data_IF_261656962140
#
_entry.id   IF_261656962140
#
_cell.length_a   1.000
_cell.length_b   1.000
_cell.length_c   1.000
_cell.angle_alpha   90.00
_cell.angle_beta   90.00
_cell.angle_gamma   90.00
#
_symmetry.space_group_name_H-M   'P 1'
#
loop_
_entity.id
_entity.type
_entity.pdbx_description
1 polymer ?
#
# COMPACT_ATOMS: atom_id res chain seq x y z
N UNK A 1 6.26 -49.52 -5.19
CA UNK A 1 6.33 -48.08 -4.74
C UNK A 1 5.00 -46.95 -4.47
N UNK A 2 4.59 -47.10 -3.41
CA UNK A 2 3.74 -45.62 -3.61
C UNK A 2 4.18 -44.01 -2.85
N UNK A 3 3.86 -43.67 -3.75
CA UNK A 3 4.33 -41.95 -3.77
C UNK A 3 4.61 -41.36 -2.41
N UNK A 4 4.56 -40.77 -1.65
CA UNK A 4 4.82 -39.93 -0.56
C UNK A 4 4.19 -37.98 -0.83
N UNK A 5 2.82 -37.97 -0.54
CA UNK A 5 2.38 -36.19 -0.16
C UNK A 5 3.45 -35.65 0.75
N UNK A 6 3.65 -34.40 0.31
CA UNK A 6 4.44 -33.90 1.22
C UNK A 6 3.98 -32.22 1.32
N UNK A 7 2.47 -32.35 1.94
CA UNK A 7 1.61 -30.93 2.74
C UNK A 7 1.85 -31.49 4.16
N UNK A 8 3.28 -30.53 4.80
CA UNK A 8 2.84 -30.07 6.11
C UNK A 8 1.84 -29.37 6.94
N UNK A 9 1.11 -29.53 7.72
CA UNK A 9 -0.01 -28.48 8.17
C UNK A 9 0.40 -27.47 8.68
N UNK A 10 0.62 -26.18 8.31
CA UNK A 10 0.68 -24.90 8.71
C UNK A 10 -0.17 -25.03 10.20
N UNK A 11 0.12 -25.23 11.52
CA UNK A 11 -0.57 -25.22 12.79
C UNK A 11 -0.34 -24.40 13.45
N UNK A 12 -1.28 -23.25 13.93
CA UNK A 12 -1.66 -23.08 14.84
C UNK A 12 -0.25 -21.04 15.82
N UNK A 13 -1.10 -20.33 14.99
CA UNK A 13 -1.07 -19.09 15.63
C UNK A 13 -2.45 -18.47 15.97
N UNK A 14 -2.46 -19.26 17.75
CA UNK A 14 -3.65 -18.75 18.68
C UNK A 14 -3.22 -17.20 19.25
N UNK A 15 -4.03 -16.30 18.27
CA UNK A 15 -3.45 -14.77 19.18
C UNK A 15 -4.06 -14.81 20.77
N UNK A 16 -3.12 -14.64 21.32
CA UNK A 16 -3.60 -14.59 22.72
C UNK A 16 -3.28 -12.52 23.27
N UNK A 17 -4.79 -12.69 22.98
CA UNK A 17 -5.04 -11.02 23.28
C UNK A 17 -4.68 -11.11 25.01
N UNK A 18 -3.49 -10.37 25.38
CA UNK A 18 -3.52 -10.34 26.89
C UNK A 18 -3.74 -8.88 27.70
N UNK A 19 -4.55 -8.80 28.43
CA UNK A 19 -4.84 -7.70 28.99
C UNK A 19 -3.49 -7.18 29.82
N UNK A 20 -2.91 -6.07 29.79
CA UNK A 20 -2.13 -4.98 30.26
C UNK A 20 -2.86 -4.72 31.94
N UNK A 21 -2.47 -5.40 32.96
CA UNK A 21 -2.54 -4.71 34.11
C UNK A 21 -1.46 -4.08 34.38
N UNK A 22 -1.37 -2.58 34.78
CA UNK A 22 -0.76 -1.63 35.14
C UNK A 22 -0.17 -1.95 37.04
N UNK A 23 0.93 -2.29 37.14
CA UNK A 23 1.17 -2.16 38.84
C UNK A 23 2.52 -1.57 38.58
N UNK A 24 2.44 -0.19 39.41
CA UNK A 24 3.47 0.64 39.55
C UNK A 24 3.92 0.19 40.92
N UNK A 25 5.52 -0.13 40.90
CA UNK A 25 6.16 -0.70 41.73
C UNK A 25 7.62 0.73 41.89
N UNK A 26 7.85 1.51 42.83
CA UNK A 26 8.40 2.37 43.58
C UNK A 26 9.84 1.57 43.53
N UNK A 27 10.81 2.00 42.54
CA UNK A 27 12.54 1.50 43.44
C UNK A 27 13.58 2.53 43.03
N UNK A 28 14.64 2.74 44.49
CA UNK A 28 15.34 3.93 44.44
C UNK A 28 16.29 4.15 43.47
N UNK A 29 16.36 5.66 43.62
CA UNK A 29 17.29 6.30 42.85
C UNK A 29 18.97 5.50 43.46
N UNK A 30 19.56 4.75 42.39
CA UNK A 30 21.10 4.13 42.23
C UNK A 30 21.61 5.14 41.20
N UNK A 31 22.50 6.25 41.47
CA UNK A 31 22.72 6.98 40.22
C UNK A 31 24.76 5.91 40.27
N UNK A 32 24.39 5.21 39.03
CA UNK A 32 25.22 4.90 38.04
C UNK A 32 25.57 5.60 37.26
N UNK A 33 27.09 5.98 37.08
CA UNK A 33 27.65 6.50 36.41
C UNK A 33 27.98 5.49 35.22
N UNK A 34 27.56 6.27 33.96
CA UNK A 34 27.45 5.38 32.91
C UNK A 34 28.34 5.74 32.01
N UNK A 35 29.25 4.50 31.82
CA UNK A 35 30.47 4.16 31.57
C UNK A 35 29.69 4.43 29.53
N UNK A 36 29.79 6.03 29.06
CA UNK A 36 29.48 5.67 28.00
C UNK A 36 30.78 4.54 26.80
N UNK A 37 29.81 3.60 27.10
CA UNK A 37 30.44 2.58 25.79
C UNK A 37 30.46 3.27 23.89
N UNK A 38 31.49 3.58 23.71
CA UNK A 38 31.78 4.13 22.49
C UNK A 38 31.49 2.84 21.88
N UNK A 39 30.44 3.23 21.25
CA UNK A 39 29.59 2.25 20.25
C UNK A 39 30.53 2.39 18.88
N UNK A 40 30.62 1.05 18.54
CA UNK A 40 31.68 0.93 17.38
C UNK A 40 30.85 1.30 16.33
N UNK A 41 31.36 2.49 15.61
CA UNK A 41 30.93 3.10 14.44
C UNK A 41 30.81 1.60 13.25
N UNK A 42 29.77 0.84 13.15
CA UNK A 42 29.75 -0.37 11.92
C UNK A 42 30.09 0.37 10.73
N UNK A 43 31.49 0.26 10.07
CA UNK A 43 31.48 0.76 8.33
C UNK A 43 30.23 0.46 7.61
N UNK A 44 29.85 1.65 6.81
CA UNK A 44 28.52 1.49 6.28
C UNK A 44 28.54 0.48 5.11
N UNK A 45 27.56 -0.47 5.57
CA UNK A 45 27.93 -1.29 4.19
C UNK A 45 27.29 -0.99 3.18
N UNK A 46 27.75 -1.20 2.26
CA UNK A 46 27.84 -0.34 0.43
C UNK A 46 26.26 -1.05 -0.38
N UNK A 47 25.78 -0.40 -0.77
CA UNK A 47 24.40 -0.64 -1.36
C UNK A 47 24.81 -1.47 -2.91
N UNK A 48 24.59 -2.95 -3.03
CA UNK A 48 24.99 -2.90 -4.12
C UNK A 48 23.58 -3.42 -5.13
N UNK A 49 23.23 -3.30 -6.32
CA UNK A 49 22.26 -3.84 -6.86
C UNK A 49 22.33 -4.80 -7.91
N UNK A 50 22.02 -5.96 -7.61
CA UNK A 50 21.72 -6.98 -8.40
C UNK A 50 21.71 -6.77 -9.70
N UNK A 51 22.97 -7.42 -10.93
CA UNK A 51 22.40 -7.37 -12.31
C UNK A 51 21.37 -7.64 -13.09
N UNK A 52 21.06 -7.43 -13.64
CA UNK A 52 19.71 -6.95 -15.03
C UNK A 52 20.24 -7.19 -15.95
N UNK A 53 18.82 -8.21 -16.58
CA UNK A 53 19.25 -8.02 -18.53
C UNK A 53 18.42 -6.70 -18.91
N UNK A 54 18.08 -5.51 -18.21
CA UNK A 54 17.05 -4.75 -18.63
C UNK A 54 18.26 -3.22 -18.65
N UNK A 55 18.59 -2.98 -19.60
CA UNK A 55 19.45 -1.89 -20.10
C UNK A 55 19.40 -0.95 -19.13
N UNK A 56 17.62 -0.57 -19.53
CA UNK A 56 16.73 0.71 -18.98
C UNK A 56 17.08 0.63 -17.88
N UNK A 57 16.85 -0.13 -17.02
CA UNK A 57 17.07 -0.15 -15.58
C UNK A 57 18.17 -0.15 -15.13
N UNK A 58 19.32 -0.45 -15.64
CA UNK A 58 20.58 -0.60 -15.26
C UNK A 58 20.69 0.90 -15.35
N UNK A 59 20.46 1.45 -16.53
CA UNK A 59 20.60 3.31 -16.46
C UNK A 59 19.87 3.72 -14.88
N UNK A 60 18.97 3.79 -14.98
CA UNK A 60 18.02 4.45 -13.47
C UNK A 60 18.97 3.80 -11.96
N UNK A 61 19.61 2.23 -12.34
CA UNK A 61 20.27 2.25 -11.15
C UNK A 61 21.28 2.78 -10.69
N UNK A 62 22.01 2.73 -11.99
CA UNK A 62 23.01 3.88 -11.83
C UNK A 62 23.71 5.42 -11.54
N UNK A 63 22.08 5.82 -12.42
CA UNK A 63 21.83 7.13 -11.90
C UNK A 63 21.55 7.45 -10.55
N UNK A 64 20.42 6.35 -9.87
CA UNK A 64 20.25 6.43 -8.50
C UNK A 64 21.70 6.11 -7.40
N UNK A 65 22.52 5.26 -8.03
CA UNK A 65 23.98 5.32 -6.82
C UNK A 65 24.43 5.96 -7.13
N UNK A 66 24.82 6.82 -8.46
CA UNK A 66 26.04 8.05 -8.66
C UNK A 66 25.40 9.16 -8.23
N UNK A 67 23.90 9.68 -7.88
CA UNK A 67 23.57 10.97 -7.75
C UNK A 67 22.95 10.89 -5.98
N UNK A 68 22.73 10.01 -5.84
CA UNK A 68 21.48 10.11 -4.34
C UNK A 68 22.72 9.00 -3.64
N UNK A 69 22.85 7.77 -3.87
CA UNK A 69 23.15 6.74 -2.78
C UNK A 69 24.60 7.16 -2.53
N UNK A 70 25.47 6.94 -3.23
CA UNK A 70 26.94 7.26 -3.14
C UNK A 70 26.92 8.47 -2.39
N UNK A 71 26.73 9.87 -2.88
CA UNK A 71 26.58 10.58 -2.13
C UNK A 71 26.47 10.70 -0.09
N UNK A 72 25.63 10.03 -0.79
CA UNK A 72 24.70 9.84 1.30
C UNK A 72 25.97 9.41 2.18
N UNK A 73 26.70 8.61 1.61
CA UNK A 73 27.51 8.04 2.53
C UNK A 73 28.83 9.26 3.21
N UNK A 74 28.60 10.28 2.13
CA UNK A 74 29.88 11.39 2.92
C UNK A 74 29.08 12.24 3.75
N UNK A 75 30.04 12.65 4.54
CA UNK A 75 29.46 13.80 5.78
C UNK A 75 28.90 14.72 5.09
N UNK A 76 28.12 15.81 6.00
CA UNK A 76 27.15 16.64 5.78
C UNK A 76 28.11 17.85 4.89
N UNK A 77 29.02 18.02 5.52
CA UNK A 77 30.20 19.29 5.14
C UNK A 77 30.57 19.16 4.03
N UNK A 78 31.44 17.28 3.39
CA UNK A 78 32.16 16.54 2.24
C UNK A 78 30.69 16.99 0.99
N UNK A 79 29.33 16.31 1.52
CA UNK A 79 27.97 16.66 0.61
C UNK A 79 28.03 17.97 -0.31
N UNK A 80 28.33 19.03 1.17
CA UNK A 80 28.11 20.50 0.89
C UNK A 80 28.92 20.84 -0.44
N UNK A 81 30.48 20.48 -0.33
CA UNK A 81 31.49 20.87 -1.28
C UNK A 81 31.13 20.01 -2.47
N UNK A 82 30.62 18.88 -2.50
CA UNK A 82 30.33 18.08 -3.70
C UNK A 82 29.15 18.29 -4.96
N UNK A 83 28.40 19.64 -3.91
CA UNK A 83 27.56 20.08 -5.39
C UNK A 83 27.80 21.53 -5.18
N UNK A 84 28.92 22.19 -4.78
CA UNK A 84 29.38 23.99 -4.59
C UNK A 84 29.81 23.86 -5.98
N UNK A 85 29.29 24.83 -6.98
CA UNK A 85 30.13 25.14 -8.30
C UNK A 85 31.28 25.63 -8.07
N UNK A 86 31.41 26.35 -6.95
CA UNK A 86 32.83 27.24 -7.23
C UNK A 86 33.79 26.04 -6.40
N UNK A 87 33.51 24.69 -5.96
CA UNK A 87 34.76 23.77 -5.59
C UNK A 87 34.55 23.08 -6.93
N UNK A 88 34.35 23.63 -8.22
CA UNK A 88 34.43 22.48 -9.57
C UNK A 88 36.09 22.18 -9.29
N UNK A 89 36.55 23.42 -9.65
CA UNK A 89 38.60 23.03 -10.21
C UNK A 89 38.98 22.40 -9.11
N UNK A 90 38.50 22.67 -7.69
CA UNK A 90 39.27 22.07 -6.47
C UNK A 90 38.87 20.57 -6.65
N UNK A 91 37.87 19.98 -6.60
CA UNK A 91 37.33 18.84 -6.44
C UNK A 91 38.18 17.97 -7.77
N UNK A 92 38.13 18.77 -9.04
CA UNK A 92 39.22 17.84 -9.77
C UNK A 92 40.27 17.50 -9.19
N UNK A 93 41.38 18.43 -8.76
CA UNK A 93 42.38 18.43 -8.31
C UNK A 93 42.48 17.19 -7.34
N UNK A 94 41.93 17.85 -6.19
CA UNK A 94 41.71 16.72 -4.77
C UNK A 94 40.21 16.74 -4.70
N UNK A 95 39.95 15.20 -5.29
CA UNK A 95 38.41 14.30 -5.20
C UNK A 95 38.73 13.70 -4.03
N UNK A 96 37.26 13.80 -3.41
CA UNK A 96 36.80 13.55 -2.08
C UNK A 96 36.58 12.21 -1.95
N UNK A 97 37.84 11.41 -1.04
CA UNK A 97 37.49 10.01 -1.11
C UNK A 97 37.21 9.13 -0.34
N UNK A 98 36.99 8.08 0.00
CA UNK A 98 36.19 7.02 1.27
C UNK A 98 36.80 6.20 0.24
N UNK A 99 36.49 5.14 1.49
CA UNK A 99 36.86 3.64 1.36
C UNK A 99 35.31 2.73 1.32
N UNK A 100 34.99 2.32 0.36
CA UNK A 100 33.26 1.24 0.60
C UNK A 100 33.98 0.20 0.44
N UNK A 101 33.52 -0.76 0.97
CA UNK A 101 33.59 -2.42 0.85
C UNK A 101 35.21 -2.85 0.42
N UNK A 102 36.39 -1.85 0.75
CA UNK A 102 37.65 -2.17 0.65
C UNK A 102 37.68 -1.08 -1.25
N UNK A 103 37.13 -1.12 -1.45
CA UNK A 103 37.02 -0.03 -2.91
C UNK A 103 37.28 1.59 -2.54
N UNK A 104 38.10 2.31 -2.94
CA UNK A 104 38.24 3.32 -2.94
C UNK A 104 37.61 4.24 -3.81
N UNK A 105 36.57 4.75 -3.34
CA UNK A 105 35.65 5.51 -4.21
C UNK A 105 36.04 7.21 -4.15
N UNK A 106 35.98 7.31 -5.48
CA UNK A 106 36.34 8.97 -5.72
C UNK A 106 35.08 10.07 -6.22
N UNK A 107 35.24 11.55 -5.61
CA UNK A 107 33.93 11.66 -5.90
C UNK A 107 34.47 13.09 -6.44
N UNK A 108 34.21 13.70 -7.72
CA UNK A 108 34.29 14.64 -8.29
C UNK A 108 33.26 15.82 -8.40
N UNK A 109 33.08 16.82 -8.38
CA UNK A 109 31.80 17.89 -8.14
C UNK A 109 30.72 17.50 -9.36
N UNK A 110 29.41 17.31 -8.45
CA UNK A 110 28.44 16.99 -8.62
C UNK A 110 27.11 18.48 -9.05
N UNK A 111 26.79 18.34 -10.33
CA UNK A 111 25.77 19.22 -10.41
C UNK A 111 24.49 18.92 -9.97
N UNK A 112 24.06 19.95 -9.34
CA UNK A 112 22.49 19.95 -8.65
C UNK A 112 21.50 19.65 -9.26
N UNK A 113 21.64 20.10 -10.91
CA UNK A 113 20.57 19.82 -12.39
C UNK A 113 20.48 18.41 -12.57
N UNK A 114 21.95 17.53 -12.37
CA UNK A 114 21.88 16.27 -12.81
C UNK A 114 21.20 15.27 -11.80
N UNK A 115 21.40 15.83 -10.40
CA UNK A 115 20.24 14.77 -9.45
C UNK A 115 19.11 14.85 -9.81
N UNK A 116 18.41 13.51 -9.93
CA UNK A 116 16.91 13.26 -10.53
C UNK A 116 16.01 13.16 -9.10
N UNK A 117 14.91 13.41 -9.14
CA UNK A 117 13.92 13.74 -8.39
C UNK A 117 13.73 12.26 -8.10
N UNK A 118 14.06 11.72 -6.48
CA UNK A 118 13.88 10.51 -6.14
C UNK A 118 12.60 9.87 -6.13
N UNK A 119 11.53 10.28 -5.86
CA UNK A 119 10.36 9.43 -6.16
C UNK A 119 9.75 9.29 -7.88
N UNK A 120 10.71 10.45 -8.75
CA UNK A 120 10.54 10.48 -10.05
C UNK A 120 11.24 9.06 -10.68
N UNK A 121 12.32 8.92 -10.53
CA UNK A 121 13.40 7.90 -10.82
C UNK A 121 12.94 6.48 -10.57
N UNK A 122 12.14 6.64 -9.15
CA UNK A 122 12.22 5.31 -8.73
C UNK A 122 10.73 5.05 -9.29
N UNK A 123 9.38 5.47 -9.35
CA UNK A 123 8.48 5.62 -9.95
C UNK A 123 9.10 4.41 -11.50
N UNK A 124 9.87 5.34 -12.30
CA UNK A 124 10.24 4.76 -14.01
C UNK A 124 11.07 3.97 -13.70
N UNK A 125 11.74 3.41 -12.53
CA UNK A 125 12.76 2.01 -12.30
C UNK A 125 11.39 0.81 -11.91
N UNK A 126 10.48 1.09 -11.25
CA UNK A 126 9.64 0.10 -10.70
C UNK A 126 8.66 0.23 -12.03
N UNK A 127 8.47 0.78 -13.22
CA UNK A 127 7.70 0.33 -14.24
C UNK A 127 8.84 -0.52 -15.31
N UNK A 128 9.99 -0.14 -15.21
CA UNK A 128 10.75 -1.46 -15.71
C UNK A 128 10.94 -2.65 -15.33
N UNK A 129 10.26 -3.17 -14.32
CA UNK A 129 10.19 -4.18 -13.91
C UNK A 129 9.52 -5.08 -14.45
N UNK A 130 10.19 -6.29 -15.05
CA UNK A 130 9.51 -7.37 -16.06
C UNK A 130 9.73 -8.62 -14.86
N UNK A 131 10.87 -9.08 -14.33
CA UNK A 131 10.84 -10.53 -13.60
C UNK A 131 11.68 -10.18 -12.41
N UNK A 132 11.71 -11.03 -11.75
CA UNK A 132 11.83 -11.36 -10.41
C UNK A 132 13.25 -10.87 -9.95
N UNK A 133 14.71 -11.26 -10.79
CA UNK A 133 15.84 -10.79 -10.94
C UNK A 133 15.76 -9.02 -11.00
N UNK A 134 14.42 -8.25 -11.59
CA UNK A 134 14.42 -7.00 -11.26
C UNK A 134 14.12 -6.83 -10.00
N UNK A 135 13.18 -7.54 -9.48
CA UNK A 135 12.06 -7.07 -7.89
C UNK A 135 13.14 -7.19 -7.03
N UNK A 136 14.31 -7.88 -6.84
CA UNK A 136 15.62 -8.47 -6.11
C UNK A 136 16.10 -6.76 -5.69
N UNK A 137 16.08 -5.85 -6.80
CA UNK A 137 16.60 -4.69 -6.58
C UNK A 137 15.66 -3.49 -5.80
N UNK A 138 14.90 -3.97 -5.96
CA UNK A 138 13.74 -3.25 -4.90
C UNK A 138 14.31 -2.70 -3.53
N UNK A 139 14.43 -3.84 -2.82
CA UNK A 139 15.19 -3.57 -1.46
C UNK A 139 16.27 -2.68 -1.53
N UNK A 140 17.43 -3.09 -2.16
CA UNK A 140 18.38 -1.67 -2.02
C UNK A 140 18.44 -0.43 -2.40
N UNK A 141 16.97 -0.68 -3.21
CA UNK A 141 16.84 0.56 -4.02
C UNK A 141 16.24 1.61 -3.06
N UNK A 142 15.19 0.68 -2.43
CA UNK A 142 14.30 1.85 -1.20
C UNK A 142 15.54 2.13 0.27
N UNK A 143 16.58 1.17 0.27
CA UNK A 143 17.51 1.28 1.67
C UNK A 143 18.18 2.60 1.03
N UNK A 144 18.63 2.50 -0.24
CA UNK A 144 19.79 3.57 -0.59
C UNK A 144 19.03 4.82 -0.77
N UNK A 145 17.72 4.69 -0.78
CA UNK A 145 16.97 6.24 -0.75
C UNK A 145 16.46 6.49 0.72
N UNK A 146 16.17 5.62 1.75
CA UNK A 146 16.04 6.13 2.91
C UNK A 146 17.78 6.61 3.49
N UNK A 147 18.57 5.94 3.28
CA UNK A 147 19.91 6.64 3.90
C UNK A 147 19.99 7.52 3.11
N UNK A 148 19.78 8.16 1.67
CA UNK A 148 20.02 9.36 1.42
C UNK A 148 19.29 10.59 2.01
N UNK A 149 18.20 9.95 2.95
CA UNK A 149 17.11 10.91 3.44
C UNK A 149 15.97 11.44 2.89
N UNK A 150 15.69 10.46 2.10
CA UNK A 150 14.67 10.77 1.11
C UNK A 150 13.69 10.12 1.39
N UNK A 151 12.12 10.75 1.47
CA UNK A 151 11.13 9.77 2.27
C UNK A 151 10.15 10.00 1.15
N UNK A 152 9.73 8.83 0.93
CA UNK A 152 8.70 8.27 -0.20
C UNK A 152 7.22 8.74 0.14
N UNK A 153 6.53 8.95 -0.79
CA UNK A 153 5.47 9.24 -0.81
C UNK A 153 4.03 8.39 -0.90
N UNK A 154 2.80 9.07 -0.77
CA UNK A 154 2.04 7.98 -0.46
C UNK A 154 1.60 7.26 -1.73
N UNK A 155 1.77 8.01 -2.85
CA UNK A 155 1.14 7.44 -4.32
C UNK A 155 2.61 6.63 -4.83
N UNK A 156 3.98 6.79 -4.44
CA UNK A 156 4.78 6.14 -5.25
C UNK A 156 4.98 4.97 -4.22
N UNK A 157 4.43 4.62 -3.12
CA UNK A 157 4.23 3.33 -2.29
C UNK A 157 3.12 2.59 -2.94
N UNK A 158 1.89 3.25 -3.41
CA UNK A 158 0.28 2.95 -3.77
C UNK A 158 1.13 2.12 -5.35
N UNK A 159 1.50 2.57 -6.21
CA UNK A 159 2.31 2.85 -7.28
C UNK A 159 3.37 1.37 -7.36
N UNK A 160 3.90 0.85 -6.54
CA UNK A 160 5.28 -0.10 -5.85
C UNK A 160 3.96 -1.15 -5.51
N UNK A 161 3.16 -1.26 -5.31
CA UNK A 161 2.17 -2.10 -4.69
C UNK A 161 1.16 -2.46 -6.13
N UNK A 162 0.98 -1.28 -6.70
CA UNK A 162 0.18 -1.79 -7.88
C UNK A 162 0.75 -2.89 -8.94
N UNK A 163 2.42 -2.09 -8.81
CA UNK A 163 3.19 -2.88 -10.27
C UNK A 163 3.11 -4.40 -9.58
N UNK A 164 3.47 -4.95 -8.11
CA UNK A 164 3.62 -6.06 -7.66
C UNK A 164 2.36 -7.00 -7.92
N UNK A 165 1.03 -6.42 -7.64
CA UNK A 165 0.17 -6.65 -7.75
C UNK A 165 -0.07 -7.28 -9.39
N UNK A 166 -0.02 -6.46 -10.38
CA UNK A 166 0.43 -6.66 -11.82
C UNK A 166 1.23 -7.72 -12.01
N UNK A 167 2.27 -8.32 -11.21
CA UNK A 167 2.94 -9.31 -11.48
C UNK A 167 2.47 -10.58 -10.59
N UNK A 168 1.60 -10.14 -9.61
CA UNK A 168 1.45 -11.29 -8.38
C UNK A 168 2.71 -11.33 -7.88
N UNK A 169 3.16 -10.36 -7.55
CA UNK A 169 4.52 -10.88 -6.70
C UNK A 169 4.08 -9.60 -5.15
N UNK A 170 2.74 -9.84 -4.78
CA UNK A 170 2.42 -9.14 -3.70
C UNK A 170 3.03 -9.65 -2.11
N UNK A 171 3.72 -10.53 -2.08
CA UNK A 171 4.33 -11.37 -1.38
C UNK A 171 5.56 -10.99 -0.93
N UNK A 172 6.16 -10.70 -2.09
CA UNK A 172 7.61 -9.96 -1.99
C UNK A 172 7.60 -8.94 -1.04
N UNK A 173 6.75 -7.53 -1.15
CA UNK A 173 6.70 -6.70 -0.61
C UNK A 173 6.55 -7.16 0.83
N UNK A 174 5.78 -7.81 1.71
CA UNK A 174 5.84 -8.38 3.21
C UNK A 174 7.10 -8.08 3.63
N UNK A 175 8.68 -8.35 2.52
CA UNK A 175 9.99 -7.96 4.00
C UNK A 175 10.12 -7.03 3.50
N UNK A 176 9.95 -6.35 2.63
CA UNK A 176 9.96 -4.60 2.40
C UNK A 176 9.12 -3.80 4.28
N UNK A 177 7.61 -4.39 3.94
CA UNK A 177 7.04 -3.87 4.89
C UNK A 177 7.45 -4.06 6.43
N UNK A 178 7.75 -5.20 6.81
CA UNK A 178 8.39 -6.18 8.12
C UNK A 178 9.82 -4.79 8.30
N UNK A 179 10.68 -4.49 7.50
CA UNK A 179 11.84 -4.08 7.69
C UNK A 179 11.44 -2.48 6.91
N UNK A 180 10.42 -1.51 7.59
CA UNK A 180 9.77 -0.81 6.97
C UNK A 180 10.98 0.61 7.29
N UNK A 181 11.58 0.44 8.55
CA UNK A 181 12.82 1.76 9.22
C UNK A 181 13.70 2.29 8.74
N UNK A 182 14.16 0.23 8.09
CA UNK A 182 15.40 0.02 6.83
C UNK A 182 15.29 0.76 5.77
N UNK A 183 14.16 0.15 5.25
CA UNK A 183 13.47 0.04 3.52
C UNK A 183 12.88 1.51 3.48
N UNK A 184 12.10 2.38 4.41
CA UNK A 184 11.46 3.51 3.96
C UNK A 184 10.01 3.24 3.50
N UNK A 185 9.36 1.66 3.55
CA UNK A 185 8.38 1.36 2.95
C UNK A 185 7.21 1.17 3.67
N UNK A 186 6.57 2.43 4.66
CA UNK A 186 5.96 2.22 5.55
C UNK A 186 4.25 2.32 4.91
N UNK A 187 3.96 1.53 5.40
CA UNK A 187 2.16 0.79 5.35
C UNK A 187 0.79 1.74 6.75
N UNK A 188 1.49 3.07 6.42
CA UNK A 188 0.70 4.30 7.16
C UNK A 188 -0.09 5.13 6.44
N UNK A 189 -0.71 4.81 5.24
CA UNK A 189 -1.08 6.02 4.86
C UNK A 189 -2.44 4.89 4.19
N UNK A 190 -3.62 5.53 3.60
CA UNK A 190 -4.69 4.82 3.27
C UNK A 190 -4.53 4.35 2.11
N UNK A 191 -3.90 5.19 0.98
CA UNK A 191 -3.89 4.24 -0.59
C UNK A 191 -3.15 3.82 -0.69
N UNK A 192 -2.02 3.37 -0.48
CA UNK A 192 -0.86 2.12 -0.10
C UNK A 192 -1.32 0.88 0.13
N UNK A 193 -2.44 1.11 1.71
CA UNK A 193 -2.94 -0.11 2.14
C UNK A 193 -4.10 -0.41 1.17
N UNK A 194 -4.94 0.10 1.22
CA UNK A 194 -5.88 0.28 0.29
C UNK A 194 -5.39 -0.63 -1.20
N UNK A 195 -4.69 -0.05 -1.80
CA UNK A 195 -4.10 -0.81 -3.35
C UNK A 195 -3.75 -2.05 -3.12
N UNK A 196 -2.95 -2.42 -1.90
CA UNK A 196 -2.74 -3.63 -1.47
C UNK A 196 -3.68 -4.81 -1.35
N UNK A 197 -5.19 -4.16 -0.66
CA UNK A 197 -6.03 -5.27 -0.30
C UNK A 197 -6.75 -5.66 -1.63
N UNK A 198 -7.06 -4.44 -2.43
CA UNK A 198 -7.73 -4.10 -3.66
C UNK A 198 -7.07 -5.44 -4.53
N UNK A 199 -5.64 -5.13 -4.37
CA UNK A 199 -4.86 -6.58 -5.59
C UNK A 199 -4.98 -7.43 -5.11
N UNK A 200 -5.07 -7.93 -3.89
CA UNK A 200 -5.16 -9.29 -3.10
C UNK A 200 -6.63 -9.57 -3.42
N UNK A 201 -6.98 -9.04 -2.84
CA UNK A 201 -8.85 -9.57 -3.75
C UNK A 201 -9.19 -9.93 -5.25
N UNK A 202 -8.38 -9.12 -5.73
CA UNK A 202 -8.18 -9.46 -7.46
C UNK A 202 -7.21 -10.70 -7.39
N UNK A 203 -6.47 -10.73 -7.04
CA UNK A 203 -5.09 -12.41 -7.44
C UNK A 203 -6.34 -13.75 -7.34
N UNK A 204 -7.01 -13.42 -5.90
CA UNK A 204 -8.06 -14.21 -5.44
C UNK A 204 -9.16 -14.83 -6.28
N UNK A 205 -9.70 -13.57 -6.98
CA UNK A 205 -11.09 -14.18 -8.36
C UNK A 205 -10.20 -14.75 -9.36
N UNK A 206 -9.07 -14.36 -9.66
CA UNK A 206 -8.32 -15.09 -10.63
C UNK A 206 -7.54 -16.69 -10.51
N UNK A 207 -7.09 -16.62 -9.14
CA UNK A 207 -6.48 -18.02 -9.03
C UNK A 207 -7.63 -18.65 -8.70
N UNK A 208 -7.30 -20.55 -8.34
CA UNK A 208 -7.99 -21.54 -8.41
C UNK A 208 -8.83 -20.65 -7.01
N UNK A 209 -9.76 -20.95 -6.93
CA UNK A 209 -11.24 -19.99 -5.79
C UNK A 209 -10.87 -20.05 -4.79
N UNK A 210 -10.85 -21.79 -4.08
CA UNK A 210 -10.48 -21.75 -2.78
C UNK A 210 -9.28 -21.83 -2.62
N UNK A 211 -8.02 -22.11 -3.29
CA UNK A 211 -6.73 -21.60 -2.80
C UNK A 211 -6.66 -20.54 -2.93
N UNK A 212 -6.50 -19.62 -3.91
CA UNK A 212 -6.97 -18.27 -3.77
C UNK A 212 -7.32 -17.18 -2.50
N UNK A 213 -8.83 -17.34 -2.32
CA UNK A 213 -9.19 -17.42 -1.25
C UNK A 213 -8.36 -17.47 0.03
N UNK A 214 -7.92 -18.66 0.39
CA UNK A 214 -7.36 -19.15 1.42
C UNK A 214 -5.65 -17.81 1.75
N UNK A 215 -5.13 -18.02 0.24
CA UNK A 215 -4.23 -17.34 0.29
C UNK A 215 -4.26 -15.73 0.75
N UNK A 216 -5.69 -15.10 0.04
CA UNK A 216 -6.14 -13.82 0.41
C UNK A 216 -6.02 -13.40 1.84
N UNK A 217 -7.02 -14.47 2.30
CA UNK A 217 -7.01 -13.99 4.27
C UNK A 217 -5.98 -14.02 4.63
N UNK A 218 -5.37 -14.97 4.21
CA UNK A 218 -3.37 -14.85 4.91
C UNK A 218 -2.73 -13.87 4.88
N UNK A 219 -2.93 -13.63 3.79
CA UNK A 219 -2.50 -11.93 3.38
C UNK A 219 -3.11 -10.98 3.98
N UNK A 220 -4.43 -10.71 4.01
CA UNK A 220 -4.97 -9.74 4.94
C UNK A 220 -4.82 -9.85 6.39
N UNK A 221 -4.92 -11.12 7.51
CA UNK A 221 -4.19 -11.11 8.70
C UNK A 221 -3.02 -11.02 8.75
N UNK A 222 -1.94 -11.02 7.80
CA UNK A 222 -0.40 -10.68 7.68
C UNK A 222 -0.46 -9.44 7.26
N UNK A 223 -1.28 -8.49 7.06
CA UNK A 223 -1.06 -7.34 6.66
C UNK A 223 -1.69 -6.39 8.28
N UNK A 224 -2.41 -6.92 8.62
CA UNK A 224 -3.30 -6.17 9.62
C UNK A 224 -2.53 -6.58 11.18
N UNK A 225 -2.36 -8.04 11.39
CA UNK A 225 -1.68 -8.22 12.70
C UNK A 225 -0.17 -8.22 12.35
N UNK A 226 0.84 -8.69 11.54
CA UNK A 226 2.28 -8.27 11.12
C UNK A 226 2.37 -6.78 10.85
N UNK A 227 1.79 -6.29 10.04
CA UNK A 227 2.30 -4.85 9.70
C UNK A 227 1.25 -3.90 10.24
N UNK A 228 0.00 -3.40 10.26
CA UNK A 228 -0.43 -2.47 10.44
C UNK A 228 -0.33 -1.78 11.99
N UNK A 229 0.28 -2.69 12.75
CA UNK A 229 -0.07 -3.10 14.58
C UNK A 229 1.45 -2.62 15.09
N UNK A 230 2.10 -2.80 13.82
CA UNK A 230 3.51 -2.47 14.26
C UNK A 230 3.79 -1.02 14.08
N UNK A 231 4.82 -0.70 15.58
CA UNK A 231 4.98 0.56 15.84
C UNK A 231 6.16 1.58 15.10
N UNK A 232 6.30 0.54 14.40
CA UNK A 232 7.84 0.75 13.30
C UNK A 232 6.82 2.05 11.75
N UNK A 233 5.73 1.23 11.41
CA UNK A 233 4.71 2.03 11.03
C UNK A 233 3.53 3.03 11.26
N UNK A 234 4.11 3.58 12.77
CA UNK A 234 3.65 5.02 13.39
C UNK A 234 5.13 6.12 13.44
N UNK A 235 5.84 5.33 13.33
CA UNK A 235 7.19 5.98 13.55
C UNK A 235 7.24 6.58 12.20
N UNK A 236 7.01 6.69 10.87
CA UNK A 236 7.62 7.51 9.69
C UNK A 236 7.82 8.85 9.93
N UNK A 237 8.52 9.84 9.52
CA UNK A 237 9.10 10.96 9.34
C UNK A 237 7.47 11.81 9.15
N UNK A 238 6.60 11.28 7.93
CA UNK A 238 5.45 12.09 7.78
C UNK A 238 4.12 11.88 8.66
N UNK A 239 4.51 10.75 9.74
CA UNK A 239 3.45 10.80 10.83
C UNK A 239 4.06 11.86 11.63
N UNK A 240 4.89 12.19 11.68
CA UNK A 240 5.24 13.31 12.89
C UNK A 240 5.08 14.95 12.73
N UNK A 241 4.27 15.17 11.38
CA UNK A 241 4.03 16.37 11.03
C UNK A 241 2.48 16.67 11.22
N UNK A 242 2.11 18.39 12.00
CA UNK A 242 1.57 18.60 12.96
C UNK A 242 0.05 18.73 12.35
N UNK A 243 0.10 19.25 10.80
CA UNK A 243 -1.08 19.30 9.74
C UNK A 243 -1.88 18.03 10.26
N UNK A 244 -1.41 16.15 10.41
CA UNK A 244 -2.14 15.65 11.05
C UNK A 244 -3.04 15.26 11.98
N UNK A 245 -3.33 16.41 12.39
CA UNK A 245 -3.75 16.36 14.17
C UNK A 245 -5.26 15.93 14.38
N UNK A 246 -6.29 15.59 12.70
CA UNK A 246 -7.33 14.98 12.63
C UNK A 246 -7.16 13.45 12.40
N UNK A 247 -5.74 13.27 13.05
CA UNK A 247 -6.11 11.42 13.52
C UNK A 247 -6.90 10.95 14.25
N UNK A 248 -7.47 11.74 15.51
CA UNK A 248 -7.86 11.20 16.04
C UNK A 248 -9.77 10.78 15.62
N UNK A 249 -9.91 12.04 14.67
CA UNK A 249 -11.23 12.06 13.63
C UNK A 249 -11.47 11.04 12.82
N UNK A 250 -10.10 10.27 12.05
CA UNK A 250 -10.42 9.41 11.30
C UNK A 250 -10.31 7.78 11.55
N UNK A 251 -10.37 7.01 11.04
CA UNK A 251 -10.60 5.35 11.68
C UNK A 251 -9.19 5.08 11.67
N UNK A 252 -8.63 4.27 12.21
CA UNK A 252 -7.20 3.55 12.34
C UNK A 252 -7.20 2.76 11.31
N UNK A 253 -6.33 2.20 10.78
CA UNK A 253 -5.99 1.57 9.07
C UNK A 253 -6.78 0.10 9.61
N UNK A 254 -6.44 -0.29 10.82
CA UNK A 254 -7.04 -1.53 11.21
C UNK A 254 -8.38 -1.88 11.72
N UNK A 255 -8.97 -0.43 11.72
CA UNK A 255 -10.56 -0.25 12.26
C UNK A 255 -11.33 0.40 10.97
N UNK A 256 -10.60 0.78 9.89
CA UNK A 256 -11.23 1.16 8.74
C UNK A 256 -12.34 0.35 7.74
N UNK A 257 -13.28 0.68 8.11
CA UNK A 257 -14.89 -0.45 7.52
C UNK A 257 -14.31 -0.73 6.27
N UNK A 258 -13.74 0.82 5.30
CA UNK A 258 -13.69 0.30 3.78
C UNK A 258 -12.10 -1.16 3.46
N UNK A 259 -11.36 -0.75 4.30
CA UNK A 259 -10.53 -1.68 4.39
C UNK A 259 -10.63 -3.27 4.76
N UNK A 260 -11.73 -2.85 5.90
CA UNK A 260 -12.11 -4.68 6.96
C UNK A 260 -13.11 -4.94 5.95
N UNK A 261 -13.46 -4.55 4.39
CA UNK A 261 -14.57 -5.29 3.94
C UNK A 261 -13.90 -5.94 3.34
N UNK A 262 -12.72 -5.94 2.77
CA UNK A 262 -11.60 -7.35 1.75
C UNK A 262 -12.21 -8.29 2.93
N UNK A 263 -11.07 -8.50 4.03
CA UNK A 263 -10.94 -9.71 4.87
C UNK A 263 -12.52 -10.16 4.98
N UNK A 264 -13.06 -9.35 5.40
CA UNK A 264 -14.85 -9.93 5.32
C UNK A 264 -15.58 -10.59 3.97
N UNK A 265 -15.53 -9.78 3.14
CA UNK A 265 -15.68 -10.68 1.56
C UNK A 265 -14.90 -11.97 1.59
N UNK A 266 -13.66 -11.72 1.58
CA UNK A 266 -12.84 -13.18 1.19
C UNK A 266 -13.34 -13.97 2.42
N UNK A 267 -13.60 -13.91 3.27
CA UNK A 267 -13.90 -14.94 4.62
C UNK A 267 -15.13 -15.77 3.93
N UNK A 268 -16.58 -14.49 4.07
CA UNK A 268 -17.78 -14.88 3.48
C UNK A 268 -17.73 -15.86 2.36
N UNK A 269 -17.17 -15.37 1.18
CA UNK A 269 -16.96 -16.20 0.16
C UNK A 269 -16.49 -17.60 0.01
N UNK A 270 -15.23 -17.98 1.38
CA UNK A 270 -14.61 -18.93 1.45
C UNK A 270 -15.77 -20.18 2.09
N UNK A 271 -16.67 -19.40 3.08
CA UNK A 271 -18.04 -20.31 3.58
C UNK A 271 -18.74 -20.46 2.63
N UNK A 272 -19.37 -19.47 1.78
CA UNK A 272 -20.24 -19.92 0.76
C UNK A 272 -19.52 -20.85 -0.33
N UNK A 273 -18.05 -21.14 -0.48
CA UNK A 273 -17.97 -21.73 -1.58
C UNK A 273 -18.21 -23.39 -1.61
N UNK A 274 -18.63 -23.78 -2.09
CA UNK A 274 -19.22 -25.32 -2.67
C UNK A 274 -17.75 -26.69 -3.04
N UNK A 275 -16.39 -25.80 -2.62
CA UNK A 275 -15.28 -26.48 -2.83
C UNK A 275 -14.93 -27.59 -1.71
N UNK A 276 -14.83 -28.99 -2.00
CA UNK A 276 -14.93 -30.30 -1.25
C UNK A 276 -13.48 -30.07 -0.35
N UNK A 277 -12.63 -29.63 -0.80
CA UNK A 277 -11.65 -29.47 -0.30
C UNK A 277 -10.85 -28.40 1.11
N UNK A 278 -12.17 -27.28 1.24
CA UNK A 278 -12.18 -26.52 2.43
C UNK A 278 -12.54 -27.28 3.89
N UNK A 279 -11.85 -27.84 4.77
CA UNK A 279 -12.59 -28.40 5.81
C UNK A 279 -13.61 -27.84 6.63
N UNK A 280 -14.88 -28.49 7.00
CA UNK A 280 -15.93 -27.49 7.84
C UNK A 280 -15.31 -26.97 8.93
N UNK A 281 -14.12 -27.68 9.62
CA UNK A 281 -13.48 -26.67 10.66
C UNK A 281 -12.88 -25.82 10.53
N UNK A 282 -12.48 -25.42 8.90
CA UNK A 282 -11.53 -23.88 8.27
C UNK A 282 -12.82 -23.51 7.90
N UNK A 283 -14.17 -23.99 7.87
CA UNK A 283 -15.32 -22.99 7.61
C UNK A 283 -16.08 -22.44 8.66
N UNK A 284 -15.73 -23.37 9.61
CA UNK A 284 -16.45 -22.42 11.21
C UNK A 284 -15.48 -21.61 11.84
N UNK A 285 -14.06 -21.77 11.57
CA UNK A 285 -13.63 -20.72 11.95
C UNK A 285 -13.90 -19.04 11.62
N UNK A 286 -13.64 -19.90 9.86
CA UNK A 286 -13.94 -18.22 9.61
C UNK A 286 -15.50 -17.93 9.79
N UNK A 287 -16.51 -18.25 9.82
CA UNK A 287 -17.81 -18.20 10.31
C UNK A 287 -17.75 -17.33 11.47
N UNK A 288 -16.89 -17.64 12.40
CA UNK A 288 -16.68 -16.82 13.53
C UNK A 288 -16.15 -15.41 13.64
N UNK A 289 -15.27 -14.81 12.69
CA UNK A 289 -14.48 -14.09 12.16
C UNK A 289 -15.36 -13.59 10.97
N UNK A 290 -16.24 -13.80 10.57
CA UNK A 290 -17.61 -12.96 9.91
C UNK A 290 -18.10 -12.69 10.66
N UNK A 291 -18.76 -13.15 11.86
CA UNK A 291 -19.81 -12.70 12.64
C UNK A 291 -18.95 -11.45 13.83
N UNK A 292 -17.55 -11.79 13.68
CA UNK A 292 -16.85 -10.34 14.35
C UNK A 292 -16.66 -9.80 13.27
N UNK A 293 -16.25 -9.86 12.17
CA UNK A 293 -16.08 -8.14 11.41
C UNK A 293 -17.60 -7.81 11.07
N UNK A 294 -18.11 -8.58 11.08
CA UNK A 294 -19.57 -7.97 10.69
C UNK A 294 -20.20 -6.65 11.28
N UNK A 295 -19.76 -7.24 12.91
CA UNK A 295 -20.54 -6.92 13.74
C UNK A 295 -19.70 -5.43 14.18
N UNK A 296 -18.55 -5.48 13.90
CA UNK A 296 -17.83 -4.19 14.26
C UNK A 296 -17.54 -3.23 13.12
N UNK A 297 -17.60 -3.99 11.21
CA UNK A 297 -18.37 -3.28 10.34
C UNK A 297 -18.99 -2.48 10.60
N UNK A 298 -20.45 -3.26 10.77
CA UNK A 298 -21.88 -2.41 11.15
C UNK A 298 -21.60 -1.29 12.18
N UNK A 299 -20.95 -1.50 13.35
CA UNK A 299 -20.64 -0.76 14.92
C UNK A 299 -20.33 0.71 13.80
N UNK A 300 -18.75 0.61 12.99
CA UNK A 300 -17.95 1.43 12.72
C UNK A 300 -18.93 2.08 11.44
N UNK A 301 -19.26 1.53 10.66
CA UNK A 301 -20.55 2.33 9.27
C UNK A 301 -22.12 2.73 10.34
N UNK A 302 -21.78 3.05 11.40
CA UNK A 302 -23.07 2.86 12.10
C UNK A 302 -23.48 4.93 11.63
N UNK A 303 -24.25 5.94 11.65
CA UNK A 303 -24.75 7.15 10.86
C UNK A 303 -24.53 7.68 12.34
N UNK A 304 -24.52 6.89 13.41
CA UNK A 304 -24.36 7.66 15.07
C UNK A 304 -22.99 7.47 15.21
N UNK A 305 -22.05 6.39 14.63
CA UNK A 305 -20.60 7.06 15.39
C UNK A 305 -20.49 8.54 14.43
N UNK A 306 -19.71 9.48 15.81
CA UNK A 306 -18.56 10.50 15.20
C UNK A 306 -18.06 11.09 14.41
N UNK A 307 -17.50 9.53 13.92
CA UNK A 307 -16.50 9.74 12.94
C UNK A 307 -17.10 9.34 11.45
N UNK A 308 -18.38 9.16 11.26
CA UNK A 308 -19.10 9.38 10.00
C UNK A 308 -19.96 10.53 9.97
N UNK A 309 -19.84 11.28 8.61
CA UNK A 309 -20.42 12.77 9.25
C UNK A 309 -21.63 12.53 8.37
N UNK A 310 -22.44 12.86 9.65
CA UNK A 310 -23.95 13.48 9.83
C UNK A 310 -24.18 14.57 9.06
N UNK A 311 -24.69 14.39 7.61
CA UNK A 311 -25.06 15.58 7.22
C UNK A 311 -25.25 15.67 5.68
N UNK A 312 -24.71 14.74 5.34
CA UNK A 312 -24.28 14.58 3.26
C UNK A 312 -25.09 12.93 3.04
N UNK A 313 -26.50 13.47 1.88
CA UNK A 313 -27.06 12.51 2.17
C UNK A 313 -26.38 11.36 1.50
N UNK A 314 -26.45 10.16 2.09
CA UNK A 314 -25.45 8.46 1.53
C UNK A 314 -25.03 8.11 2.61
N UNK A 315 -25.26 6.99 3.63
CA UNK A 315 -24.46 6.47 4.37
C UNK A 315 -23.32 5.18 3.53
N UNK A 316 -23.00 5.93 2.46
CA UNK A 316 -22.06 4.75 1.47
C UNK A 316 -21.14 5.32 1.20
N UNK A 317 -19.80 5.18 0.23
CA UNK A 317 -18.34 5.58 0.38
C UNK A 317 -17.88 6.45 0.35
N UNK A 318 -18.96 7.15 -0.17
CA UNK A 318 -18.69 9.03 -0.30
C UNK A 318 -18.68 9.71 1.16
N UNK A 319 -19.58 9.16 2.08
CA UNK A 319 -20.05 10.01 2.94
C UNK A 319 -19.31 8.87 4.69
N UNK A 320 -18.80 7.95 4.12
CA UNK A 320 -17.96 7.01 5.02
C UNK A 320 -16.74 7.85 6.14
N UNK A 321 -16.00 8.69 5.37
CA UNK A 321 -14.95 9.42 6.21
C UNK A 321 -14.95 11.30 5.90
N UNK A 322 -14.60 11.47 7.31
CA UNK A 322 -14.77 13.17 7.14
C UNK A 322 -14.13 14.03 5.88
N UNK A 323 -14.86 14.80 5.68
CA UNK A 323 -14.64 16.00 4.13
C UNK A 323 -12.99 16.11 3.52
N UNK A 324 -12.25 16.26 5.10
CA UNK A 324 -11.47 16.94 5.03
C UNK A 324 -10.19 16.07 4.27
N UNK A 325 -10.82 14.63 5.01
CA UNK A 325 -10.03 13.30 4.16
C UNK A 325 -9.59 13.16 2.93
N UNK A 326 -10.89 13.83 2.02
CA UNK A 326 -10.71 13.52 0.66
C UNK A 326 -10.04 14.16 -0.09
N UNK A 327 -9.35 15.65 0.53
CA UNK A 327 -8.28 16.62 0.47
C UNK A 327 -6.89 15.87 0.86
N UNK A 328 -6.87 15.24 1.86
CA UNK A 328 -5.74 14.86 2.15
C UNK A 328 -4.99 13.64 1.29
N UNK A 329 -3.64 13.87 0.54
CA UNK A 329 -2.88 13.20 0.08
C UNK A 329 -2.39 12.16 0.70
N UNK A 330 -2.27 11.88 1.62
CA UNK A 330 -1.92 10.35 2.54
C UNK A 330 -3.55 9.70 2.85
N UNK A 331 -4.52 10.11 2.47
CA UNK A 331 -5.89 9.46 3.29
C UNK A 331 -6.35 9.33 1.91
N UNK A 332 -7.61 9.39 2.10
CA UNK A 332 -8.98 9.11 0.78
C UNK A 332 -8.40 9.82 -0.13
N UNK A 333 -8.39 10.90 -0.51
CA UNK A 333 -8.02 11.95 -1.58
C UNK A 333 -8.40 10.57 -2.67
N UNK A 334 -7.70 9.89 -2.91
CA UNK A 334 -7.93 9.20 -4.01
C UNK A 334 -8.97 8.59 -4.35
N UNK A 335 -9.99 8.68 -3.74
CA UNK A 335 -11.67 8.20 -3.84
C UNK A 335 -12.44 9.32 -4.34
N UNK A 336 -11.95 10.41 -4.78
CA UNK A 336 -12.23 11.62 -5.41
C UNK A 336 -12.17 11.04 -7.21
N UNK A 337 -11.29 10.32 -7.11
CA UNK A 337 -11.40 9.73 -8.61
C UNK A 337 -12.37 8.83 -8.90
N UNK A 338 -13.58 8.77 -8.96
CA UNK A 338 -14.56 8.18 -9.74
C UNK A 338 -14.10 6.56 -10.10
N UNK A 339 -13.49 6.54 -10.89
CA UNK A 339 -12.71 5.10 -11.52
C UNK A 339 -12.08 4.29 -10.57
N UNK A 340 -11.45 4.83 -9.22
CA UNK A 340 -10.91 4.14 -8.48
C UNK A 340 -11.98 3.91 -6.88
N UNK A 341 -13.09 5.01 -7.23
CA UNK A 341 -13.84 4.57 -5.93
C UNK A 341 -15.12 3.39 -6.48
N UNK A 342 -15.14 3.67 -7.89
CA UNK A 342 -16.27 2.51 -8.31
C UNK A 342 -15.40 1.09 -7.91
N UNK A 343 -14.01 0.77 -8.29
CA UNK A 343 -13.53 -0.30 -7.67
C UNK A 343 -13.90 -0.80 -6.68
N UNK A 344 -13.59 0.20 -5.23
CA UNK A 344 -13.86 -0.42 -3.85
C UNK A 344 -15.08 -0.21 -3.74
N UNK A 345 -16.49 0.23 -4.19
CA UNK A 345 -18.01 0.11 -4.09
C UNK A 345 -18.25 -1.02 -4.63
N UNK A 346 -18.18 -1.54 -5.66
CA UNK A 346 -17.81 -3.09 -6.46
C UNK A 346 -17.44 -4.06 -5.29
N UNK A 347 -16.13 -3.91 -4.66
CA UNK A 347 -15.63 -4.82 -3.31
C UNK A 347 -16.35 -4.98 -2.57
N UNK A 348 -17.27 -3.73 -2.11
CA UNK A 348 -18.20 -3.31 -0.63
C UNK A 348 -19.00 -4.36 -1.06
N UNK A 349 -20.23 -3.50 -1.79
CA UNK A 349 -21.57 -4.43 -2.30
C UNK A 349 -21.17 -6.00 -2.58
N UNK A 350 -19.66 -6.39 -3.07
CA UNK A 350 -20.00 -7.61 -3.16
C UNK A 350 -19.87 -8.16 -1.66
N UNK A 351 -18.52 -7.74 -1.07
CA UNK A 351 -18.43 -8.05 0.24
C UNK A 351 -19.42 -8.31 1.41
N UNK A 352 -20.21 -7.27 1.45
CA UNK A 352 -21.38 -7.36 2.21
C UNK A 352 -22.45 -8.05 2.21
N UNK A 353 -22.47 -8.25 0.88
CA UNK A 353 -23.99 -9.63 0.19
C UNK A 353 -23.33 -10.36 1.03
N UNK A 354 -22.18 -11.14 0.19
CA UNK A 354 -21.76 -12.52 0.59
C UNK A 354 -21.67 -12.58 2.03
N UNK A 355 -21.04 -12.04 2.75
CA UNK A 355 -21.16 -12.11 4.55
C UNK A 355 -22.41 -12.02 5.17
N UNK A 356 -23.25 -10.65 4.06
CA UNK A 356 -25.23 -11.25 4.74
C UNK A 356 -25.66 -12.38 4.57
N UNK A 357 -25.36 -13.17 3.16
CA UNK A 357 -25.96 -14.55 3.47
C UNK A 357 -25.08 -15.55 3.98
N UNK A 358 -23.60 -15.61 4.25
CA UNK A 358 -23.08 -16.17 5.35
C UNK A 358 -23.49 -16.41 6.71
N UNK A 359 -24.17 -15.14 6.98
CA UNK A 359 -24.60 -15.25 8.30
C UNK A 359 -25.90 -15.14 8.61
N UNK A 360 -27.18 -14.77 7.68
CA UNK A 360 -28.34 -14.64 8.07
C UNK A 360 -29.37 -15.71 8.35
N UNK A 361 -28.88 -17.25 9.08
CA UNK A 361 -29.28 -17.89 9.58
C UNK A 361 -29.30 -18.26 11.31
N UNK A 362 -27.49 -17.35 11.57
CA UNK A 362 -26.83 -17.49 12.65
C UNK A 362 -27.79 -15.60 13.30
N UNK A 363 -27.13 -14.34 12.65
CA UNK A 363 -27.39 -13.45 13.02
C UNK A 363 -28.32 -12.51 12.10
N UNK A 364 -29.41 -12.94 12.05
CA UNK A 364 -30.32 -11.85 10.96
C UNK A 364 -29.99 -10.17 11.52
N UNK A 365 -30.14 -9.94 12.34
CA UNK A 365 -30.23 -8.08 12.45
C UNK A 365 -28.76 -7.98 11.95
N UNK A 366 -27.72 -8.45 11.67
CA UNK A 366 -26.18 -7.80 11.36
C UNK A 366 -26.48 -8.15 9.72
N UNK A 367 -27.33 -9.53 9.42
CA UNK A 367 -26.84 -9.86 7.73
C UNK A 367 -28.01 -8.54 7.72
N UNK A 368 -28.81 -8.12 8.26
CA UNK A 368 -29.90 -6.99 7.58
C UNK A 368 -28.87 -5.32 7.27
N UNK A 369 -28.24 -5.22 8.44
CA UNK A 369 -27.58 -4.18 8.48
C UNK A 369 -26.34 -3.99 7.54
N UNK A 370 -25.99 -5.19 7.01
CA UNK A 370 -24.80 -5.31 6.02
C UNK A 370 -25.50 -5.72 4.29
N UNK A 371 -26.94 -5.60 4.17
CA UNK A 371 -27.54 -5.56 3.33
C UNK A 371 -27.97 -4.25 2.63
N UNK A 372 -28.24 -3.46 3.53
CA UNK A 372 -29.03 -2.22 3.64
C UNK A 372 -27.44 -1.24 3.43
N UNK A 373 -26.46 -1.40 4.21
CA UNK A 373 -25.05 -0.81 3.55
C UNK A 373 -24.36 -1.00 2.03
N UNK A 374 -25.13 -2.55 1.55
CA UNK A 374 -24.29 -2.67 0.46
C UNK A 374 -25.51 -1.75 -0.26
N UNK A 375 -26.71 -2.02 -0.36
CA UNK A 375 -27.80 -1.09 -1.25
C UNK A 375 -27.86 0.49 -1.37
N UNK A 376 -27.23 0.98 -0.38
CA UNK A 376 -26.72 1.97 -0.22
C UNK A 376 -25.69 2.77 -1.06
N UNK A 377 -24.15 1.97 -0.48
CA UNK A 377 -23.25 1.88 -1.61
C UNK A 377 -23.37 1.67 -3.16
N UNK A 378 -24.61 0.48 -3.18
CA UNK A 378 -24.82 0.55 -4.95
C UNK A 378 -25.19 1.26 -5.82
N UNK A 379 -26.43 1.98 -4.82
CA UNK A 379 -27.32 3.32 -5.47
C UNK A 379 -25.47 4.49 -5.77
N UNK A 380 -24.73 4.88 -5.00
CA UNK A 380 -24.35 5.43 -5.13
C UNK A 380 -23.26 5.57 -6.49
N UNK A 381 -23.15 3.91 -6.31
CA UNK A 381 -21.93 3.57 -7.84
C UNK A 381 -22.61 3.67 -9.11
N UNK A 382 -24.42 3.62 -9.06
CA UNK A 382 -24.87 3.73 -10.44
C UNK A 382 -24.90 5.05 -10.93
N UNK A 383 -25.36 5.97 -9.59
CA UNK A 383 -24.53 7.38 -10.03
C UNK A 383 -23.24 7.43 -10.88
N UNK A 384 -22.24 6.78 -10.15
CA UNK A 384 -20.36 6.79 -10.71
C UNK A 384 -20.79 6.46 -12.12
N UNK A 385 -21.36 5.34 -12.38
CA UNK A 385 -21.43 5.04 -13.51
C UNK A 385 -21.90 5.29 -14.77
N UNK A 386 -23.04 5.98 -14.31
CA UNK A 386 -23.45 7.30 -15.56
C UNK A 386 -22.74 8.74 -15.39
N UNK A 387 -21.91 8.64 -14.60
CA UNK A 387 -20.94 10.04 -14.29
C UNK A 387 -19.77 10.31 -15.74
N UNK A 388 -20.12 11.20 -16.51
CA UNK A 388 -19.53 11.77 -17.75
C UNK A 388 -18.00 11.77 -17.50
N UNK A 389 -17.85 11.51 -16.44
CA UNK A 389 -16.01 11.31 -15.79
C UNK A 389 -16.10 10.12 -15.93
N UNK A 390 -16.60 8.69 -15.86
CA UNK A 390 -16.60 7.77 -15.74
C UNK A 390 -16.60 7.13 -17.25
N UNK A 391 -15.19 7.76 -18.18
CA UNK A 391 -15.25 7.21 -19.36
C UNK A 391 -15.55 5.34 -19.92
N UNK A 392 -16.17 5.05 -20.66
CA UNK A 392 -16.12 3.24 -20.51
C UNK A 392 -14.69 2.96 -21.05
N UNK A 393 -14.73 1.48 -20.72
CA UNK A 393 -13.69 0.99 -20.27
C UNK A 393 -12.59 1.24 -19.40
N UNK A 394 -12.96 2.34 -18.64
CA UNK A 394 -12.08 2.43 -17.34
C UNK A 394 -12.31 0.95 -16.62
N UNK A 395 -11.24 1.19 -15.45
CA UNK A 395 -11.39 -0.28 -14.98
C UNK A 395 -12.24 -0.47 -13.90
N UNK A 396 -12.13 0.65 -13.17
CA UNK A 396 -13.63 0.68 -11.95
C UNK A 396 -15.12 0.20 -12.81
N UNK A 397 -15.21 0.51 -13.82
CA UNK A 397 -16.23 0.32 -14.57
C UNK A 397 -16.38 -1.58 -15.05
N UNK A 398 -15.16 -1.54 -15.72
CA UNK A 398 -15.04 -2.97 -15.90
C UNK A 398 -15.01 -3.75 -14.66
N UNK A 399 -14.34 -3.67 -13.34
CA UNK A 399 -14.61 -4.58 -12.21
C UNK A 399 -16.03 -4.41 -11.58
N UNK A 400 -16.81 -3.58 -11.79
CA UNK A 400 -18.47 -3.11 -11.14
C UNK A 400 -18.98 -4.52 -12.02
N UNK A 401 -18.88 -4.48 -13.24
CA UNK A 401 -19.33 -5.23 -14.54
C UNK A 401 -19.37 -6.72 -14.10
N UNK A 402 -18.07 -7.39 -13.71
CA UNK A 402 -17.52 -8.13 -13.01
C UNK A 402 -18.04 -8.83 -12.22
N UNK A 403 -17.89 -8.30 -11.07
CA UNK A 403 -18.04 -8.44 -9.33
C UNK A 403 -19.55 -8.30 -9.59
N UNK A 404 -20.33 -7.76 -10.10
CA UNK A 404 -21.87 -7.46 -9.87
C UNK A 404 -22.68 -7.56 -11.23
N UNK A 405 -22.71 -7.25 -12.28
CA UNK A 405 -23.48 -7.30 -13.32
C UNK A 405 -23.60 -8.37 -13.87
N UNK A 406 -22.83 -9.24 -14.11
CA UNK A 406 -22.51 -10.63 -14.42
C UNK A 406 -23.07 -11.53 -13.10
N UNK A 407 -24.14 -12.13 -13.85
CA UNK A 407 -24.83 -13.30 -12.88
C UNK A 407 -23.73 -14.70 -12.32
N UNK A 408 -23.86 -14.61 -11.68
CA UNK A 408 -23.22 -16.34 -10.60
C UNK A 408 -23.76 -17.22 -12.25
N UNK A 409 -23.17 -17.42 -13.57
CA UNK A 409 -23.43 -18.70 -14.48
C UNK A 409 -22.50 -19.64 -13.65
N UNK A 410 -22.91 -20.81 -12.53
CA UNK A 410 -23.16 -21.74 -11.47
C UNK A 410 -21.74 -22.74 -13.10
N UNK A 411 -20.53 -22.54 -12.11
CA UNK A 411 -19.69 -23.87 -12.49
C UNK A 411 -18.36 -24.04 -13.05
N UNK A 412 -18.14 -22.52 -14.00
CA UNK A 412 -17.19 -22.09 -14.26
C UNK A 412 -16.85 -20.62 -14.81
N UNK A 413 -16.75 -19.63 -14.01
CA UNK A 413 -16.27 -18.52 -14.39
C UNK A 413 -14.80 -18.52 -14.78
N UNK A 414 -14.50 -19.30 -15.74
CA UNK A 414 -13.32 -19.02 -16.86
C UNK A 414 -13.11 -17.23 -17.08
N UNK A 415 -12.54 -16.90 -15.50
CA UNK A 415 -11.93 -16.01 -16.01
C UNK A 415 -10.73 -15.50 -16.84
N UNK A 416 -10.99 -15.53 -18.07
CA UNK A 416 -10.32 -15.51 -19.19
C UNK A 416 -9.10 -14.33 -18.36
N UNK A 417 -8.28 -15.43 -19.16
CA UNK A 417 -6.63 -14.75 -18.21
C UNK A 417 -6.29 -13.35 -18.96
N UNK A 418 -7.25 -13.05 -19.27
CA UNK A 418 -6.94 -11.17 -19.60
C UNK A 418 -6.40 -10.32 -18.44
N UNK A 419 -5.74 -10.76 -18.08
CA UNK A 419 -4.78 -9.82 -17.36
C UNK A 419 -3.92 -8.93 -17.62
N UNK A 420 -4.05 -9.44 -18.86
CA UNK A 420 -3.57 -7.98 -19.25
C UNK A 420 -4.71 -7.05 -19.94
N UNK A 421 -5.26 -6.31 -19.32
CA UNK A 421 -5.64 -4.77 -19.30
C UNK A 421 -4.85 -4.34 -19.60
N UNK A 422 -4.41 -4.32 -21.17
CA UNK A 422 -3.80 -3.66 -22.31
C UNK A 422 -4.64 -2.62 -22.23
N UNK A 423 -4.77 -1.07 -21.85
CA UNK A 423 -5.20 -0.41 -21.97
C UNK A 423 -4.94 0.04 -23.78
N UNK A 424 -6.20 0.06 -24.59
CA UNK A 424 -6.32 0.38 -25.92
C UNK A 424 -5.22 1.56 -26.41
N UNK A 425 -4.70 1.48 -27.70
CA UNK A 425 -3.46 2.49 -28.02
C UNK A 425 -4.25 4.17 -27.79
N UNK A 426 -5.30 4.23 -27.63
CA UNK A 426 -6.26 5.50 -27.40
C UNK A 426 -6.27 5.69 -25.49
N UNK A 427 -6.17 4.68 -25.44
CA UNK A 427 -6.15 4.85 -23.30
C UNK A 427 -4.56 5.08 -22.97
N UNK A 428 -3.76 4.27 -23.70
CA UNK A 428 -2.01 4.53 -23.53
C UNK A 428 -1.36 5.68 -23.83
N UNK A 429 -2.25 6.37 -25.20
CA UNK A 429 -2.10 8.03 -25.51
C UNK A 429 -2.15 8.56 -24.58
N UNK A 430 -3.68 8.68 -24.43
CA UNK A 430 -4.07 9.57 -22.63
C UNK A 430 -3.20 9.31 -21.49
N UNK A 431 -2.99 7.63 -21.39
CA UNK A 431 -1.70 8.05 -19.70
C UNK A 431 -0.69 8.16 -20.15
N UNK A 432 -0.08 8.29 -21.52
CA UNK A 432 1.34 8.83 -22.30
C UNK A 432 1.08 10.61 -22.05
N UNK A 433 0.24 11.23 -22.33
CA UNK A 433 -0.29 12.84 -22.55
C UNK A 433 -0.08 13.04 -21.07
N UNK A 434 0.74 13.23 -19.75
CA UNK A 434 0.16 13.65 -18.51
C UNK A 434 -0.41 14.94 -19.09
N UNK A 435 -1.40 14.90 -17.81
CA UNK A 435 -2.30 16.54 -17.85
C UNK A 435 -1.52 17.55 -18.30
N UNK A 436 -2.40 18.56 -18.95
CA UNK A 436 -2.05 19.51 -20.00
C UNK A 436 -1.36 20.34 -18.33
N UNK A 437 0.09 20.79 -18.41
CA UNK A 437 1.03 21.56 -17.85
C UNK A 437 0.46 22.86 -17.45
N UNK A 438 -0.75 23.28 -16.71
CA UNK A 438 -1.00 24.46 -16.17
C UNK A 438 -0.03 25.65 -16.19
N UNK A 439 0.20 26.07 -17.27
CA UNK A 439 1.01 27.38 -17.39
C UNK A 439 1.02 27.99 -16.15
N UNK A 440 2.18 28.48 -15.77
CA UNK A 440 2.52 28.94 -14.78
C UNK A 440 2.19 30.40 -14.29
N UNK A 441 1.45 31.01 -13.75
CA UNK A 441 1.02 32.04 -13.87
C UNK A 441 2.70 33.57 -13.66
N UNK A 442 2.71 33.61 -14.99
CA UNK A 442 3.67 34.68 -14.68
C UNK A 442 2.82 36.42 -14.94
N UNK A 443 4.14 36.95 -13.83
CA UNK A 443 3.66 38.50 -13.46
C UNK A 443 2.90 39.42 -14.19
N UNK A 444 2.29 39.66 -12.82
CA UNK A 444 1.33 41.22 -12.90
C UNK A 444 2.43 41.90 -12.29
N UNK A 445 3.17 42.64 -12.59
CA UNK A 445 3.83 44.00 -12.28
C UNK A 445 2.80 45.27 -12.71
N UNK A 446 2.65 46.29 -11.48
CA UNK A 446 1.22 47.07 -11.66
C UNK A 446 2.13 48.42 -12.88
N UNK A 447 1.47 48.96 -13.47
CA UNK A 447 1.66 50.09 -14.84
C UNK A 447 0.68 50.85 -14.43
N UNK A 448 1.37 52.14 -14.53
CA UNK A 448 0.21 53.53 -14.25
C UNK A 448 -0.21 53.89 -14.99
N UNK A 449 -1.56 54.49 -14.68
CA UNK A 449 -2.04 55.67 -15.55
C UNK A 449 -3.30 56.13 -14.71
#
# INVERSE_FOLDING_TARGET
MPAKPLIAPLTQGALAWKTVATAAATAPTRTQKRQFSRSQVRPAESIHFHKTGNKDLEGLLNQMQKYIILPSYLKQPQRKLLFDPNQKDRLLDDPITIELDGETVRYSHLSLRDVPAADSILKRAVDTFKGAEDWKNLEPILVGLRQAGRVLHADTRSKIVRRAGQQRRLDDLFYLMHHATRTGFYMNAHEPVSTFLLWTYRECMVEDHGQGLAKGIARCDRLYVDVLEREDHGSSPIAKQPHLAFRNERFHLTRDPQLLAVSLGLRAQLILSPLPYISEENKAENLKQVHYLSGLVCSLWNPRNPKVEAGIGGQGLGGLHPQDSYFDANWTKYLRNTNKRLEWEAIIVRAFEDAAEAICETDLPVAKQLGRIAEVVRAEAEVDIVSPIAKDGTLGKHIWKCLIAEPKVSGKTEYKNENTWRPDEKTKKHLRQGAPVLASPTNFLPGDK
#
